data_IF_323890422703
#
_entry.id   IF_323890422703
#
_cell.length_a   1.000
_cell.length_b   1.000
_cell.length_c   1.000
_cell.angle_alpha   90.00
_cell.angle_beta   90.00
_cell.angle_gamma   90.00
#
_symmetry.space_group_name_H-M   'P 1'
#
loop_
_entity.id
_entity.type
_entity.pdbx_description
1 polymer ?
#
# COMPACT_ATOMS: atom_id res chain seq x y z
N UNK A 1 18.24 -18.06 48.28
CA UNK A 1 18.88 -17.36 46.81
C UNK A 1 18.26 -17.92 45.85
N UNK A 2 16.53 -18.68 46.28
CA UNK A 2 16.07 -19.13 45.12
C UNK A 2 14.54 -18.68 45.00
N UNK A 3 14.28 -17.72 45.16
CA UNK A 3 12.62 -16.83 45.64
C UNK A 3 12.46 -15.50 44.86
N UNK A 4 13.87 -15.13 44.57
CA UNK A 4 14.21 -13.41 44.30
C UNK A 4 14.01 -13.59 42.28
N UNK A 5 14.99 -14.53 41.67
CA UNK A 5 14.86 -14.75 40.47
C UNK A 5 13.45 -15.48 39.57
N UNK A 6 12.50 -15.78 40.16
CA UNK A 6 11.43 -15.86 39.74
C UNK A 6 10.10 -14.72 39.59
N UNK A 7 10.01 -13.74 40.42
CA UNK A 7 9.91 -12.61 40.61
C UNK A 7 9.94 -11.75 39.11
N UNK A 8 11.19 -12.06 38.81
CA UNK A 8 11.83 -10.79 37.86
C UNK A 8 11.03 -11.46 36.53
N UNK A 9 11.48 -12.92 36.47
CA UNK A 9 10.70 -13.62 34.47
C UNK A 9 9.11 -13.62 34.40
N UNK A 10 8.90 -13.44 35.69
CA UNK A 10 7.16 -13.19 35.54
C UNK A 10 7.16 -11.69 35.51
N UNK A 11 7.35 -10.61 35.90
CA UNK A 11 7.26 -9.08 35.30
C UNK A 11 7.59 -8.91 33.86
N UNK A 12 8.68 -9.77 33.16
CA UNK A 12 9.22 -9.00 32.09
C UNK A 12 8.38 -9.19 31.29
N UNK A 13 7.54 -10.84 31.92
CA UNK A 13 6.68 -11.35 30.54
C UNK A 13 5.12 -10.13 30.47
N UNK A 14 5.06 -9.51 31.58
CA UNK A 14 3.70 -8.78 31.25
C UNK A 14 4.18 -7.59 30.62
N UNK A 15 5.33 -7.07 31.01
CA UNK A 15 5.65 -5.79 30.58
C UNK A 15 5.81 -5.70 28.97
N UNK A 16 6.23 -6.59 28.40
CA UNK A 16 5.94 -6.50 27.22
C UNK A 16 4.64 -7.16 26.43
N UNK A 17 3.63 -7.89 26.91
CA UNK A 17 2.36 -7.59 26.66
C UNK A 17 1.44 -6.29 26.78
N UNK A 18 1.95 -6.11 27.81
CA UNK A 18 0.97 -4.58 27.67
C UNK A 18 1.88 -3.38 26.90
N UNK A 19 2.69 -3.76 26.68
CA UNK A 19 3.80 -2.66 25.43
C UNK A 19 2.66 -2.92 23.71
N UNK A 20 2.88 -4.12 24.21
CA UNK A 20 1.97 -4.75 22.51
C UNK A 20 0.62 -4.30 22.39
N UNK A 21 0.05 -4.64 23.43
CA UNK A 21 -1.30 -4.00 23.16
C UNK A 21 -1.81 -2.83 22.87
N UNK A 22 -1.16 -1.75 24.02
CA UNK A 22 -0.91 -0.30 23.46
C UNK A 22 -0.84 0.14 22.55
N UNK A 23 0.30 -0.98 21.66
CA UNK A 23 1.10 -0.43 20.38
C UNK A 23 -0.29 -1.44 19.22
N UNK A 24 -0.81 -2.40 19.03
CA UNK A 24 -1.72 -2.67 18.65
C UNK A 24 -2.73 -2.18 18.42
N UNK A 25 -3.56 -1.30 19.66
CA UNK A 25 -4.78 -0.44 19.41
C UNK A 25 -4.48 1.40 19.26
N UNK A 26 -3.82 1.46 19.00
CA UNK A 26 -3.19 2.87 18.61
C UNK A 26 -2.38 2.74 16.65
N UNK A 27 -2.12 1.69 16.78
CA UNK A 27 -1.98 1.55 15.24
C UNK A 27 -3.02 0.76 14.47
N UNK A 28 -4.23 0.63 14.82
CA UNK A 28 -5.57 -0.07 14.92
C UNK A 28 -6.02 1.54 14.51
N UNK A 29 -5.97 2.40 15.43
CA UNK A 29 -6.70 3.37 15.51
C UNK A 29 -5.86 4.61 14.28
N UNK A 30 -4.72 4.37 14.25
CA UNK A 30 -4.44 5.65 12.96
C UNK A 30 -4.91 4.81 12.29
N UNK A 31 -4.62 3.71 11.29
CA UNK A 31 -5.14 2.86 10.50
C UNK A 31 -6.63 3.45 9.72
N UNK A 32 -7.20 3.28 11.10
CA UNK A 32 -8.64 3.51 10.25
C UNK A 32 -8.99 5.17 10.41
N UNK A 33 -8.56 5.81 11.09
CA UNK A 33 -8.12 7.37 10.55
C UNK A 33 -8.14 7.52 9.15
N UNK A 34 -6.63 6.88 8.72
CA UNK A 34 -6.24 6.99 7.39
C UNK A 34 -6.91 6.86 6.23
N UNK A 35 -7.75 5.27 6.75
CA UNK A 35 -8.65 4.68 5.83
C UNK A 35 -9.88 5.80 5.28
N UNK A 36 -10.57 6.45 6.42
CA UNK A 36 -11.68 7.30 5.97
C UNK A 36 -11.10 8.70 5.91
N UNK A 37 -9.62 8.74 6.12
CA UNK A 37 -8.63 10.07 5.19
C UNK A 37 -8.67 9.65 3.71
N UNK A 38 -7.83 8.35 3.10
CA UNK A 38 -7.48 8.25 1.89
C UNK A 38 -9.09 8.01 1.05
N UNK A 39 -10.13 7.45 1.68
CA UNK A 39 -11.59 7.17 1.42
C UNK A 39 -12.24 8.95 0.96
N UNK A 40 -12.12 9.66 1.80
CA UNK A 40 -12.52 10.97 1.49
C UNK A 40 -11.75 11.78 0.28
N UNK A 41 -10.43 11.50 0.45
CA UNK A 41 -9.66 12.54 -0.73
C UNK A 41 -10.29 11.51 -2.07
N UNK A 42 -10.08 9.96 -2.29
CA UNK A 42 -10.90 9.17 -2.84
C UNK A 42 -12.12 9.71 -4.05
N UNK A 43 -13.14 9.99 -2.97
CA UNK A 43 -14.38 10.63 -3.52
C UNK A 43 -14.10 12.04 -3.92
N UNK A 44 -13.20 13.00 -3.43
CA UNK A 44 -13.19 13.91 -3.78
C UNK A 44 -12.49 13.79 -4.86
N UNK A 45 -11.52 13.25 -5.21
CA UNK A 45 -11.05 13.13 -6.71
C UNK A 45 -11.70 12.82 -7.68
N UNK A 46 -12.53 11.75 -7.47
CA UNK A 46 -14.03 11.20 -8.51
C UNK A 46 -14.51 12.55 -8.57
N UNK A 47 -14.93 13.53 -8.02
CA UNK A 47 -16.01 14.59 -7.70
C UNK A 47 -15.52 15.73 -9.21
N UNK A 48 -14.01 16.20 -8.32
CA UNK A 48 -12.77 16.78 -9.06
C UNK A 48 -12.82 16.19 -10.54
N UNK A 49 -12.67 15.04 -10.69
CA UNK A 49 -12.23 14.71 -12.34
C UNK A 49 -14.32 14.53 -13.10
N UNK A 50 -14.81 14.43 -12.04
CA UNK A 50 -16.35 14.81 -12.86
C UNK A 50 -16.44 16.21 -13.14
N UNK A 51 -16.06 16.71 -12.65
CA UNK A 51 -16.19 18.38 -13.15
C UNK A 51 -15.54 19.13 -13.76
N UNK A 52 -13.95 18.65 -14.13
CA UNK A 52 -12.90 18.70 -14.64
C UNK A 52 -13.74 18.67 -16.50
N UNK A 53 -13.92 17.48 -16.42
CA UNK A 53 -14.75 16.31 -17.79
C UNK A 53 -15.72 17.65 -18.61
N UNK A 54 -16.71 18.05 -17.46
CA UNK A 54 -17.75 19.11 -17.57
C UNK A 54 -17.63 20.87 -18.06
N UNK A 55 -16.32 21.17 -18.22
CA UNK A 55 -15.28 22.41 -17.29
C UNK A 55 -14.39 22.41 -18.61
N UNK A 56 -13.35 21.52 -18.89
CA UNK A 56 -12.14 21.68 -19.51
C UNK A 56 -11.93 20.78 -20.64
N UNK A 57 -11.03 21.15 -21.75
CA UNK A 57 -10.65 20.10 -22.52
C UNK A 57 -9.62 20.05 -22.96
N UNK A 58 -8.59 20.05 -22.01
CA UNK A 58 -7.05 19.92 -22.04
C UNK A 58 -7.20 18.15 -21.40
N UNK A 59 -7.01 17.40 -22.55
CA UNK A 59 -7.37 15.83 -21.96
C UNK A 59 -5.86 15.66 -21.13
N UNK A 60 -4.35 16.36 -20.92
CA UNK A 60 -3.68 15.89 -20.58
C UNK A 60 -3.94 16.43 -19.08
N UNK A 61 -4.62 16.99 -18.65
CA UNK A 61 -4.68 17.45 -17.35
C UNK A 61 -6.24 16.33 -16.83
N UNK A 62 -7.00 16.23 -17.44
CA UNK A 62 -7.97 14.92 -17.05
C UNK A 62 -7.05 13.34 -16.93
N UNK A 63 -6.47 13.15 -17.68
CA UNK A 63 -5.88 11.91 -17.34
C UNK A 63 -4.83 12.14 -16.10
N UNK A 64 -4.27 13.18 -16.22
CA UNK A 64 -3.27 13.56 -15.22
C UNK A 64 -4.52 12.92 -13.47
N UNK A 65 -5.32 13.76 -13.67
CA UNK A 65 -6.28 13.53 -12.48
C UNK A 65 -7.05 12.05 -12.69
N UNK A 66 -6.95 11.28 -12.94
CA UNK A 66 -8.45 10.17 -13.10
C UNK A 66 -6.72 8.72 -12.76
N UNK A 67 -5.42 9.17 -13.05
CA UNK A 67 -4.25 8.76 -12.81
C UNK A 67 -4.15 8.57 -10.91
N UNK A 68 -4.56 10.01 -11.17
CA UNK A 68 -4.46 10.26 -9.24
C UNK A 68 -5.71 9.58 -8.58
N UNK A 69 -6.45 9.48 -9.18
CA UNK A 69 -7.75 8.66 -8.62
C UNK A 69 -7.41 7.51 -8.54
N UNK A 70 -6.92 6.81 -9.66
CA UNK A 70 -6.91 4.95 -9.13
C UNK A 70 -5.37 5.05 -8.50
N UNK A 71 -4.51 5.44 -7.93
CA UNK A 71 -3.55 5.64 -7.14
C UNK A 71 -4.28 6.04 -5.71
N UNK A 72 -5.35 6.65 -5.55
CA UNK A 72 -5.67 6.29 -4.17
C UNK A 72 -6.44 5.70 -4.09
N UNK A 73 -7.10 5.05 -5.08
CA UNK A 73 -8.00 3.82 -4.90
C UNK A 73 -6.98 2.25 -4.36
N UNK A 74 -6.07 2.26 -5.13
CA UNK A 74 -5.55 1.21 -4.91
C UNK A 74 -4.74 1.53 -3.44
N UNK A 75 -4.05 2.91 -2.96
CA UNK A 75 -3.61 2.88 -1.45
C UNK A 75 -4.86 2.20 -0.60
N UNK A 76 -6.03 2.47 -0.51
CA UNK A 76 -7.17 2.18 -0.27
C UNK A 76 -7.36 0.94 -0.25
N UNK A 77 -7.34 0.32 -1.06
CA UNK A 77 -7.57 -1.78 -1.70
C UNK A 77 -6.15 -1.97 -0.68
N UNK A 78 -4.85 -1.50 -0.65
CA UNK A 78 -4.17 -2.16 -0.26
C UNK A 78 -3.84 -1.56 1.43
N UNK A 79 -4.49 -0.87 1.77
CA UNK A 79 -4.75 -0.51 3.49
C UNK A 79 -5.72 -1.42 3.85
N UNK A 80 -6.72 -1.76 3.17
CA UNK A 80 -8.50 -2.47 3.54
C UNK A 80 -7.29 -4.16 3.86
N UNK A 81 -6.52 -4.64 2.95
CA UNK A 81 -6.07 -6.04 2.95
C UNK A 81 -5.09 -6.06 4.00
N UNK A 82 -4.39 -4.84 4.73
CA UNK A 82 -3.21 -4.73 5.40
C UNK A 82 -4.10 -4.92 6.80
N UNK A 83 -5.58 -4.40 7.07
CA UNK A 83 -6.68 -4.58 8.11
C UNK A 83 -6.70 -6.20 8.09
N UNK A 84 -7.35 -6.13 7.10
CA UNK A 84 -8.35 -7.66 7.26
C UNK A 84 -6.69 -8.94 7.57
N UNK A 85 -6.03 -8.73 7.21
CA UNK A 85 -4.59 -9.75 7.15
C UNK A 85 -4.10 -9.84 9.01
N UNK A 86 -3.39 -8.39 9.31
CA UNK A 86 -2.55 -8.39 10.62
C UNK A 86 -1.60 -9.12 10.03
N UNK A 87 -1.06 -9.89 9.34
CA UNK A 87 -0.39 -11.29 9.38
C UNK A 87 0.10 -10.95 7.58
N UNK A 88 -0.04 -10.34 6.88
CA UNK A 88 0.33 -9.75 5.75
C UNK A 88 0.65 -11.18 4.55
N UNK A 89 0.57 -12.20 4.35
CA UNK A 89 0.83 -13.35 3.20
C UNK A 89 1.78 -12.74 2.07
N UNK A 90 3.01 -13.38 1.91
CA UNK A 90 4.15 -12.83 1.40
C UNK A 90 3.20 -12.67 -0.43
N UNK A 91 2.62 -13.46 -0.20
CA UNK A 91 1.72 -13.45 -1.39
C UNK A 91 0.67 -12.47 -2.08
N UNK A 92 0.45 -12.22 -0.87
CA UNK A 92 -0.37 -11.27 -0.79
C UNK A 92 0.21 -9.50 -1.16
N UNK A 93 1.17 -9.54 -0.61
CA UNK A 93 2.10 -8.24 -1.01
C UNK A 93 2.60 -8.22 -1.82
N UNK A 94 3.07 -9.50 -2.63
CA UNK A 94 3.66 -9.56 -3.78
C UNK A 94 2.55 -9.18 -5.01
N UNK A 95 1.04 -9.87 -5.06
CA UNK A 95 0.51 -9.50 -5.98
C UNK A 95 0.10 -8.21 -6.16
N UNK A 96 -0.03 -7.07 -4.75
CA UNK A 96 -0.04 -5.64 -4.53
C UNK A 96 0.98 -4.89 -4.96
N UNK A 97 2.08 -5.52 -5.12
CA UNK A 97 3.23 -4.56 -5.11
C UNK A 97 3.66 -4.67 -7.09
N UNK A 98 3.10 -5.99 -7.42
CA UNK A 98 3.62 -5.99 -8.76
C UNK A 98 2.27 -5.04 -9.42
N UNK A 99 0.87 -4.90 -8.83
CA UNK A 99 0.06 -4.20 -9.50
C UNK A 99 0.33 -2.45 -9.55
N UNK A 100 0.99 -2.48 -7.98
CA UNK A 100 1.53 -0.85 -7.78
C UNK A 100 2.38 -0.72 -8.44
N UNK A 101 3.89 -1.50 -9.11
CA UNK A 101 4.62 -0.83 -10.13
C UNK A 101 4.06 -1.11 -11.02
N UNK A 102 2.92 -2.09 -11.56
CA UNK A 102 2.66 -1.76 -13.11
C UNK A 102 2.13 -0.14 -13.27
N UNK A 103 0.87 0.14 -12.07
CA UNK A 103 0.54 1.49 -12.25
C UNK A 103 1.15 2.92 -12.06
N UNK A 104 2.43 2.54 -11.22
CA UNK A 104 3.58 3.71 -11.29
C UNK A 104 3.97 3.63 -12.57
N UNK A 105 4.54 3.11 -13.22
CA UNK A 105 5.29 2.79 -14.37
C UNK A 105 3.87 3.81 -15.87
N UNK A 106 2.82 3.63 -15.34
CA UNK A 106 1.56 3.89 -16.42
C UNK A 106 1.26 5.49 -16.11
N UNK A 107 2.00 5.68 -15.25
CA UNK A 107 1.77 6.76 -14.09
C UNK A 107 2.78 7.99 -14.96
N UNK A 108 4.10 7.26 -14.39
CA UNK A 108 5.41 8.00 -14.41
C UNK A 108 5.57 8.06 -15.79
N UNK A 109 5.18 7.33 -16.87
CA UNK A 109 5.70 7.51 -17.94
C UNK A 109 4.97 8.58 -19.01
N UNK A 110 5.69 9.73 -18.52
CA UNK A 110 5.49 10.96 -19.49
C UNK A 110 6.64 10.15 -20.61
N UNK A 111 6.62 9.80 -22.06
CA UNK A 111 6.56 8.77 -22.38
C UNK A 111 8.02 9.74 -23.64
N UNK A 112 8.23 11.06 -23.17
CA UNK A 112 9.26 12.04 -23.09
C UNK A 112 10.90 11.64 -22.40
N UNK A 113 10.53 11.06 -21.57
CA UNK A 113 11.76 11.27 -20.36
C UNK A 113 12.15 9.37 -20.20
N UNK A 114 11.85 8.78 -20.57
CA UNK A 114 11.87 7.82 -20.89
C UNK A 114 12.94 7.39 -21.82
N UNK A 115 13.90 7.03 -21.12
CA UNK A 115 14.88 6.43 -21.27
C UNK A 115 14.87 4.73 -21.92
N UNK A 116 15.62 4.14 -22.76
CA UNK A 116 15.68 2.45 -22.71
C UNK A 116 16.39 2.15 -22.04
N UNK A 117 16.95 2.35 -21.31
CA UNK A 117 17.92 1.67 -19.89
C UNK A 117 16.85 1.47 -19.03
N UNK A 118 15.79 2.50 -18.19
CA UNK A 118 14.61 2.85 -17.59
C UNK A 118 13.75 1.64 -17.92
N UNK A 119 13.69 1.59 -18.87
CA UNK A 119 11.98 0.57 -19.58
C UNK A 119 12.59 -0.78 -19.44
N UNK A 120 13.98 -1.07 -19.81
CA UNK A 120 14.52 -2.37 -19.46
C UNK A 120 14.81 -2.57 -18.33
N UNK A 121 15.31 -2.12 -17.31
CA UNK A 121 15.30 -1.75 -15.73
C UNK A 121 14.15 -2.69 -15.23
N UNK A 122 13.07 -1.57 -15.44
CA UNK A 122 11.47 -1.61 -15.12
C UNK A 122 11.29 -3.44 -15.53
N UNK A 123 11.18 -3.45 -16.94
CA UNK A 123 10.40 -5.10 -17.42
C UNK A 123 11.42 -5.70 -16.81
N UNK A 124 12.80 -6.06 -16.30
CA UNK A 124 13.50 -7.31 -16.30
C UNK A 124 12.89 -6.84 -14.26
N UNK A 125 12.93 -6.19 -13.56
CA UNK A 125 12.35 -6.03 -12.15
C UNK A 125 10.84 -6.77 -12.00
N UNK A 126 9.97 -6.67 -13.12
CA UNK A 126 8.61 -7.19 -12.61
C UNK A 126 8.72 -8.41 -13.28
N UNK A 127 9.85 -9.07 -14.21
CA UNK A 127 9.99 -10.44 -14.48
C UNK A 127 10.56 -11.13 -13.21
N UNK A 128 11.28 -10.46 -12.40
CA UNK A 128 11.82 -11.29 -11.64
C UNK A 128 10.87 -11.33 -10.37
N UNK A 129 9.89 -10.20 -9.89
CA UNK A 129 9.07 -10.29 -9.52
C UNK A 129 7.62 -11.15 -9.21
N UNK A 130 7.46 -11.50 -10.98
CA UNK A 130 6.27 -12.49 -11.54
C UNK A 130 7.14 -13.50 -11.24
N UNK A 131 8.33 -14.15 -11.67
CA UNK A 131 9.08 -15.16 -11.30
C UNK A 131 8.90 -15.38 -9.36
N UNK A 132 9.09 -14.82 -8.84
CA UNK A 132 9.08 -14.82 -7.15
C UNK A 132 7.83 -15.22 -7.10
N UNK A 133 6.72 -14.54 -7.68
CA UNK A 133 5.22 -14.56 -7.48
C UNK A 133 5.09 -16.06 -7.64
N UNK A 134 4.79 -16.53 -8.86
CA UNK A 134 4.75 -18.02 -9.28
C UNK A 134 5.39 -19.12 -8.21
N UNK A 135 6.79 -18.62 -7.97
CA UNK A 135 7.27 -20.24 -7.13
C UNK A 135 6.86 -19.66 -5.37
N UNK A 136 6.05 -18.69 -4.91
CA UNK A 136 5.93 -18.28 -3.52
C UNK A 136 4.32 -18.43 -4.05
N UNK A 137 3.25 -18.28 -4.75
CA UNK A 137 1.81 -18.50 -4.98
C UNK A 137 1.22 -19.61 -5.15
N UNK A 138 2.65 -20.26 -5.48
CA UNK A 138 2.38 -21.92 -5.74
C UNK A 138 2.08 -22.96 -4.17
N UNK A 139 2.35 -22.54 -3.73
CA UNK A 139 1.85 -23.03 -2.04
C UNK A 139 0.67 -22.48 -1.24
#
# INVERSE_FOLDING_TARGET
>A
MTKIEDEKTAQYTQIHKLFRKTLEISFDAVVMVFLFFILYLTLYSIYLNFKLTYKVNDPKLLIANILVTIILIETYRILIIYLRQHRVSISHILEVGIVALVQKLIVASDFRELDALKLFAVGGLLFILGHLYIRIGGE
#
